data_IF_509803872067
#
_entry.id   IF_509803872067
#
_cell.length_a   1.000
_cell.length_b   1.000
_cell.length_c   1.000
_cell.angle_alpha   90.00
_cell.angle_beta   90.00
_cell.angle_gamma   90.00
#
_symmetry.space_group_name_H-M   'P 1'
#
loop_
_entity.id
_entity.type
_entity.pdbx_description
1 polymer ?
#
# COMPACT_ATOMS: atom_id res chain seq x y z
N UNK A 1 -23.27 -17.07 -3.12
CA UNK A 1 -23.24 -15.89 -3.00
C UNK A 1 -22.96 -14.80 -3.82
N UNK A 2 -24.29 -13.93 -4.59
CA UNK A 2 -23.01 -13.49 -5.70
C UNK A 2 -22.48 -11.84 -5.50
N UNK A 3 -21.74 -11.64 -4.62
CA UNK A 3 -20.92 -10.62 -4.50
C UNK A 3 -20.10 -10.21 -5.49
N UNK A 4 -20.19 -9.23 -6.53
CA UNK A 4 -19.25 -9.28 -7.34
C UNK A 4 -17.96 -8.65 -6.75
N UNK A 5 -16.91 -9.37 -7.09
CA UNK A 5 -15.61 -9.28 -6.74
C UNK A 5 -15.25 -7.58 -7.12
N UNK A 6 -14.65 -7.00 -6.64
CA UNK A 6 -14.42 -5.67 -6.11
C UNK A 6 -14.16 -4.54 -5.36
N UNK A 7 -14.35 -3.11 -5.36
CA UNK A 7 -13.62 -1.80 -4.56
C UNK A 7 -15.16 -2.19 -3.03
N UNK A 8 -16.63 -2.81 -3.86
CA UNK A 8 -17.70 -2.42 -2.43
C UNK A 8 -17.42 -3.79 -1.35
N UNK A 9 -16.13 -4.18 -0.96
CA UNK A 9 -16.23 -4.81 0.53
C UNK A 9 -15.82 -4.40 1.58
N UNK A 10 -15.53 -2.98 1.53
CA UNK A 10 -15.21 -2.56 3.54
C UNK A 10 -16.36 -2.84 4.02
N UNK A 11 -17.40 -2.18 4.41
CA UNK A 11 -18.24 -2.52 5.00
C UNK A 11 -19.01 -3.81 5.39
N UNK A 12 -18.92 -4.66 4.68
CA UNK A 12 -19.78 -6.12 5.15
C UNK A 12 -18.60 -6.82 5.89
N UNK A 13 -16.83 -6.73 5.18
CA UNK A 13 -16.13 -7.60 5.52
C UNK A 13 -15.73 -7.13 6.94
N UNK A 14 -15.65 -6.02 7.26
CA UNK A 14 -14.96 -5.33 7.82
C UNK A 14 -15.63 -6.14 9.33
N UNK A 15 -17.18 -6.59 9.36
CA UNK A 15 -17.89 -7.69 10.54
C UNK A 15 -17.75 -8.85 10.86
N UNK A 16 -17.11 -9.14 9.66
CA UNK A 16 -16.35 -10.67 9.43
C UNK A 16 -14.91 -11.38 9.63
N UNK A 17 -14.39 -11.67 11.06
CA UNK A 17 -12.53 -11.59 10.91
C UNK A 17 -12.63 -13.12 10.29
N UNK A 18 -13.71 -14.37 9.74
CA UNK A 18 -12.71 -15.00 9.20
C UNK A 18 -13.12 -14.90 7.49
N UNK A 19 -13.63 -13.84 6.91
CA UNK A 19 -13.57 -13.66 5.65
C UNK A 19 -12.56 -12.66 5.64
N UNK A 20 -12.22 -11.96 6.59
CA UNK A 20 -10.92 -11.26 6.88
C UNK A 20 -9.51 -12.22 6.54
N UNK A 21 -9.97 -13.63 7.08
CA UNK A 21 -8.40 -14.35 7.36
C UNK A 21 -8.91 -14.82 6.11
N UNK A 22 -9.64 -15.27 5.41
CA UNK A 22 -9.90 -16.27 3.88
C UNK A 22 -9.12 -15.38 2.73
N UNK A 23 -9.79 -13.61 3.03
CA UNK A 23 -9.55 -12.92 1.81
C UNK A 23 -8.82 -11.79 1.59
N UNK A 24 -8.42 -11.03 2.66
CA UNK A 24 -8.15 -9.64 2.59
C UNK A 24 -5.95 -9.93 3.00
N UNK A 25 -4.91 -9.32 2.54
CA UNK A 25 -3.88 -9.22 3.11
C UNK A 25 -3.61 -8.78 4.39
N UNK A 26 -3.52 -9.50 5.47
CA UNK A 26 -2.90 -9.38 6.99
C UNK A 26 -1.69 -8.40 6.77
N UNK A 27 -1.51 -7.27 7.72
CA UNK A 27 -0.40 -6.70 8.00
C UNK A 27 0.17 -6.97 9.42
N UNK A 28 1.39 -7.45 10.30
CA UNK A 28 1.82 -8.11 11.20
C UNK A 28 3.05 -6.86 11.10
N UNK A 29 4.02 -6.64 12.59
CA UNK A 29 4.55 -6.36 13.25
C UNK A 29 5.56 -7.22 13.69
N UNK A 30 6.59 -7.44 13.82
CA UNK A 30 7.77 -8.13 14.43
C UNK A 30 8.69 -7.09 14.27
N UNK A 31 9.31 -6.57 15.61
CA UNK A 31 10.28 -5.45 15.81
C UNK A 31 10.58 -5.36 17.30
N UNK A 32 11.86 -5.05 17.36
CA UNK A 32 13.10 -4.84 18.49
C UNK A 32 13.15 -3.40 18.74
N UNK A 33 12.69 -2.49 20.33
CA UNK A 33 13.60 -1.30 20.17
C UNK A 33 14.88 -1.21 20.82
N UNK A 34 15.91 -1.06 20.31
CA UNK A 34 17.23 -0.79 21.07
C UNK A 34 17.77 0.94 20.97
N UNK A 35 18.46 1.22 21.93
CA UNK A 35 19.15 2.65 21.98
C UNK A 35 18.56 3.93 21.01
N UNK A 36 17.27 4.14 21.25
CA UNK A 36 16.70 5.09 20.28
C UNK A 36 16.38 4.74 19.03
N UNK A 37 16.63 3.44 18.15
CA UNK A 37 16.06 2.50 17.08
C UNK A 37 15.05 1.52 17.09
N UNK A 38 14.57 1.33 16.17
CA UNK A 38 13.61 0.22 16.29
C UNK A 38 14.00 -0.33 14.75
N UNK A 39 14.15 -1.79 14.69
CA UNK A 39 14.46 -2.42 13.61
C UNK A 39 13.65 -3.88 13.73
N UNK A 40 13.07 -4.26 12.26
CA UNK A 40 12.42 -5.71 12.58
C UNK A 40 11.80 -5.39 11.33
N UNK A 41 10.60 -6.70 11.14
CA UNK A 41 10.31 -6.83 9.62
C UNK A 41 8.61 -6.41 9.65
N UNK A 42 7.87 -5.97 8.62
CA UNK A 42 6.54 -5.88 8.25
C UNK A 42 6.22 -7.23 7.43
N UNK A 43 5.31 -8.28 8.04
CA UNK A 43 4.86 -9.38 7.78
C UNK A 43 3.53 -9.08 6.80
N UNK A 44 3.54 -9.33 5.70
CA UNK A 44 2.26 -9.23 4.73
C UNK A 44 1.78 -10.28 4.55
N UNK A 45 0.54 -10.89 5.07
CA UNK A 45 0.39 -12.21 4.55
C UNK A 45 -0.86 -12.45 3.43
N UNK A 46 -1.19 -13.54 2.58
CA UNK A 46 -2.46 -13.11 1.96
C UNK A 46 -3.48 -14.23 2.42
N UNK A 47 -4.59 -14.36 1.97
CA UNK A 47 -5.30 -15.22 2.85
C UNK A 47 -5.36 -17.01 2.02
N UNK A 48 -5.45 -17.87 2.71
CA UNK A 48 -5.30 -18.87 2.30
C UNK A 48 -5.93 -19.66 0.77
N UNK A 49 -7.02 -18.53 0.82
CA UNK A 49 -7.86 -19.09 -0.72
C UNK A 49 -6.19 -18.31 -1.96
N UNK A 50 -6.28 -18.84 -3.30
CA UNK A 50 -4.78 -18.83 -4.40
C UNK A 50 -5.56 -17.45 -5.23
N UNK A 51 -5.83 -16.75 -4.39
CA UNK A 51 -6.25 -15.23 -5.03
C UNK A 51 -5.98 -14.01 -4.76
N UNK A 52 -5.35 -13.09 -5.57
CA UNK A 52 -4.33 -12.09 -5.70
C UNK A 52 -5.27 -11.06 -4.80
N UNK A 53 -4.98 -10.48 -3.93
CA UNK A 53 -5.77 -9.53 -2.96
C UNK A 53 -5.21 -7.76 -3.16
N UNK A 54 -5.96 -6.84 -3.20
CA UNK A 54 -7.35 -6.41 -3.69
C UNK A 54 -6.84 -7.56 -5.66
N UNK A 55 -8.20 -7.77 -5.83
CA UNK A 55 -8.42 -8.75 -6.90
C UNK A 55 -8.53 -7.33 -8.11
N UNK A 56 -8.73 -8.31 -9.35
CA UNK A 56 -8.84 -6.90 -10.51
C UNK A 56 -7.50 -7.21 -11.16
N UNK A 57 -7.01 -6.31 -12.26
CA UNK A 57 -5.70 -6.11 -12.84
C UNK A 57 -4.64 -6.18 -11.67
N UNK A 58 -3.55 -7.18 -11.54
CA UNK A 58 -2.42 -6.89 -10.62
C UNK A 58 -1.30 -6.17 -11.44
N UNK A 59 -1.01 -5.95 -12.53
CA UNK A 59 -0.78 -4.92 -13.49
C UNK A 59 -0.35 -3.68 -13.22
N UNK A 60 -1.35 -2.97 -12.89
CA UNK A 60 -1.63 -1.93 -13.05
C UNK A 60 -1.40 -1.32 -11.28
N UNK A 61 -2.19 -1.87 -10.68
CA UNK A 61 -1.59 -1.69 -8.99
C UNK A 61 -0.12 -1.48 -8.48
N UNK A 62 -0.48 -0.63 -7.74
CA UNK A 62 1.22 0.41 -7.23
C UNK A 62 0.45 -0.31 -5.23
N UNK A 63 1.42 -0.74 -4.90
CA UNK A 63 1.47 -0.88 -3.14
C UNK A 63 2.40 -0.57 -2.22
N UNK A 64 1.88 0.12 -1.55
CA UNK A 64 3.32 0.57 -0.39
C UNK A 64 3.05 0.27 1.05
N UNK A 65 4.47 -0.42 1.46
CA UNK A 65 3.71 -0.69 3.09
C UNK A 65 4.75 0.76 3.36
N UNK A 66 4.00 1.26 4.73
CA UNK A 66 4.60 2.40 5.15
C UNK A 66 4.75 1.96 6.74
N UNK A 67 6.18 2.26 7.14
CA UNK A 67 6.34 1.78 8.80
C UNK A 67 6.84 3.11 9.36
N UNK A 68 5.60 4.05 10.52
CA UNK A 68 6.01 5.42 11.36
C UNK A 68 6.43 4.42 12.50
N UNK A 69 7.18 5.66 13.10
CA UNK A 69 7.59 5.80 14.29
C UNK A 69 6.87 6.56 14.81
N UNK A 70 6.20 6.53 15.98
CA UNK A 70 5.96 7.70 16.54
C UNK A 70 6.05 7.72 18.03
N UNK A 71 5.72 9.05 18.93
CA UNK A 71 5.88 9.27 20.01
C UNK A 71 4.52 9.30 21.15
N UNK A 72 4.44 9.24 22.15
CA UNK A 72 2.63 9.23 23.28
C UNK A 72 2.15 10.45 22.57
N UNK A 73 2.57 11.44 22.12
CA UNK A 73 1.59 12.21 21.25
C UNK A 73 1.10 11.96 19.76
N UNK A 74 1.06 11.46 19.46
CA UNK A 74 1.78 10.87 17.89
C UNK A 74 2.54 11.58 16.87
N UNK A 75 3.27 12.36 17.46
CA UNK A 75 4.25 12.94 16.61
C UNK A 75 4.91 12.07 15.97
N UNK A 76 5.27 12.26 14.63
CA UNK A 76 6.00 11.03 13.62
C UNK A 76 7.89 11.37 14.03
N UNK A 77 8.07 10.26 14.47
CA UNK A 77 9.49 10.75 14.74
C UNK A 77 11.20 9.97 13.92
N UNK A 78 9.98 9.25 12.88
CA UNK A 78 10.87 8.31 11.63
C UNK A 78 9.90 7.67 10.86
N UNK A 79 10.06 7.84 9.57
CA UNK A 79 9.52 7.00 8.59
C UNK A 79 10.05 6.04 7.63
N UNK A 80 9.39 5.14 7.23
CA UNK A 80 10.14 4.22 5.83
C UNK A 80 8.85 4.11 4.99
N UNK A 81 9.22 4.09 4.05
CA UNK A 81 7.87 3.41 2.48
C UNK A 81 8.78 2.96 1.92
N UNK A 82 8.08 1.55 1.71
CA UNK A 82 8.59 0.88 0.73
C UNK A 82 7.65 0.56 -0.12
N UNK A 83 7.87 0.68 -1.69
CA UNK A 83 7.10 0.52 -3.05
C UNK A 83 6.92 -0.71 -3.96
N UNK A 84 6.00 -1.53 -4.33
CA UNK A 84 5.78 -2.94 -4.87
C UNK A 84 4.79 -2.39 -6.13
N UNK A 85 5.78 -3.07 -6.83
CA UNK A 85 4.00 -3.14 -8.69
C UNK A 85 5.89 -2.36 -9.29
N UNK A 86 5.19 -1.96 -10.72
CA UNK A 86 6.29 -1.39 -11.92
C UNK A 86 5.79 0.33 -11.61
N UNK A 87 6.72 0.76 -12.08
CA UNK A 87 6.45 1.99 -12.97
C UNK A 87 5.50 2.20 -13.85
N UNK A 88 4.41 3.41 -14.16
CA UNK A 88 3.45 2.94 -15.17
C UNK A 88 4.41 2.94 -16.57
N UNK A 89 5.39 3.82 -16.67
CA UNK A 89 6.13 3.46 -18.12
C UNK A 89 6.71 1.59 -18.34
N UNK A 90 6.86 1.06 -17.18
CA UNK A 90 7.45 -0.43 -17.43
C UNK A 90 6.24 -1.16 -17.90
N UNK A 91 4.85 -0.73 -16.88
CA UNK A 91 3.60 -1.46 -17.59
C UNK A 91 3.43 -1.62 -18.74
N UNK A 92 3.64 -0.68 -19.69
CA UNK A 92 3.81 -0.26 -21.09
C UNK A 92 4.57 -1.69 -22.27
N UNK A 93 5.51 -1.72 -21.57
CA UNK A 93 6.30 -2.80 -22.32
C UNK A 93 7.06 -4.14 -21.60
N UNK A 94 6.39 -4.36 -20.61
CA UNK A 94 7.14 -5.63 -19.74
C UNK A 94 6.05 -6.55 -19.46
N UNK A 95 7.16 -7.66 -19.05
CA UNK A 95 5.64 -9.08 -18.70
C UNK A 95 5.23 -8.46 -17.20
N UNK A 96 4.02 -8.89 -17.14
CA UNK A 96 3.14 -8.68 -15.93
C UNK A 96 3.94 -9.28 -14.67
N UNK A 97 3.82 -7.95 -13.64
CA UNK A 97 4.90 -8.06 -12.48
C UNK A 97 4.57 -9.19 -11.60
N UNK A 98 5.29 -9.56 -10.36
CA UNK A 98 4.85 -10.67 -9.77
C UNK A 98 3.55 -9.72 -8.52
N UNK A 99 2.59 -10.45 -8.30
CA UNK A 99 1.88 -10.25 -7.42
C UNK A 99 2.71 -9.66 -5.84
N UNK A 100 2.49 -8.47 -4.82
CA UNK A 100 2.55 -8.18 -3.81
C UNK A 100 2.50 -9.10 -3.15
N UNK A 101 1.59 -10.57 -2.97
CA UNK A 101 1.50 -11.57 -2.14
C UNK A 101 0.85 -12.40 -2.58
N UNK A 102 1.46 -13.43 -2.73
CA UNK A 102 0.33 -14.65 -3.31
C UNK A 102 -0.03 -15.63 -2.05
N UNK A 103 -1.45 -15.98 -2.47
CA UNK A 103 -2.00 -17.01 -1.34
C UNK A 103 -1.19 -17.82 -0.76
N UNK A 104 -1.12 -18.14 0.33
CA UNK A 104 -0.49 -19.00 1.06
C UNK A 104 0.78 -18.71 1.12
N UNK A 105 0.90 -17.37 0.93
CA UNK A 105 2.75 -16.60 1.30
C UNK A 105 2.88 -15.45 1.99
N UNK A 106 4.17 -15.36 2.84
CA UNK A 106 4.26 -14.64 3.80
C UNK A 106 5.45 -13.35 3.02
N UNK A 107 5.09 -12.17 2.40
CA UNK A 107 6.26 -11.61 2.73
C UNK A 107 6.62 -10.71 3.73
N UNK A 108 8.36 -10.49 3.89
CA UNK A 108 8.93 -10.05 5.12
C UNK A 108 9.10 -8.90 4.28
N UNK A 109 9.23 -7.72 5.20
CA UNK A 109 9.89 -6.48 4.46
C UNK A 109 10.37 -5.43 5.81
N UNK A 110 11.43 -5.67 5.92
CA UNK A 110 12.88 -4.95 6.67
C UNK A 110 12.48 -3.74 6.77
N UNK A 111 12.57 -3.21 7.70
CA UNK A 111 12.63 -1.98 8.44
C UNK A 111 13.92 -1.88 9.31
N UNK A 112 14.42 -0.34 9.10
CA UNK A 112 15.19 0.37 10.46
C UNK A 112 14.92 1.64 10.65
N UNK A 113 14.11 1.74 11.84
CA UNK A 113 13.73 3.48 12.29
C UNK A 113 14.53 3.99 13.27
N UNK A 114 15.26 5.31 13.00
CA UNK A 114 16.10 6.04 14.36
C UNK A 114 14.95 7.34 15.01
N UNK A 115 14.88 7.30 16.19
CA UNK A 115 14.24 8.26 17.00
C UNK A 115 15.52 9.02 16.85
N UNK A 116 14.86 10.43 16.88
CA UNK A 116 15.77 11.69 17.40
C UNK A 116 16.20 11.58 18.69
N UNK A 117 17.55 12.49 18.97
CA UNK A 117 18.09 12.35 20.17
C UNK A 117 16.90 13.15 21.21
N UNK A 118 16.51 13.03 22.39
CA UNK A 118 15.57 13.08 22.95
C UNK A 118 14.27 12.90 22.81
N UNK A 119 13.95 11.95 21.87
CA UNK A 119 12.62 11.79 21.66
C UNK A 119 12.88 10.24 22.12
N UNK A 120 11.23 9.90 22.37
CA UNK A 120 11.02 8.20 23.11
C UNK A 120 9.94 7.82 22.47
N UNK A 121 10.29 6.70 22.08
CA UNK A 121 9.68 6.05 20.74
C UNK A 121 8.69 5.43 21.37
N UNK A 122 7.06 5.46 21.60
CA UNK A 122 5.66 5.09 22.05
C UNK A 122 5.16 3.81 20.78
N UNK A 123 4.61 4.23 19.60
CA UNK A 123 3.94 3.59 18.75
C UNK A 123 5.06 3.58 17.29
N UNK A 124 4.58 2.18 16.98
CA UNK A 124 4.72 1.54 15.79
C UNK A 124 3.82 1.14 14.88
N UNK A 125 3.56 1.70 13.80
CA UNK A 125 2.60 1.95 12.80
C UNK A 125 3.05 1.46 11.57
N UNK A 126 2.37 0.22 10.97
CA UNK A 126 2.86 -0.52 9.60
C UNK A 126 1.41 -0.53 8.75
N UNK A 127 1.42 0.08 7.70
CA UNK A 127 0.58 0.37 7.22
C UNK A 127 0.42 -0.06 5.30
N UNK A 128 -0.55 -0.77 5.17
CA UNK A 128 -0.72 -1.21 3.52
C UNK A 128 -1.46 -0.35 2.96
N UNK A 129 -0.89 0.19 1.69
CA UNK A 129 -1.67 0.51 0.60
C UNK A 129 -1.62 0.85 -0.47
N UNK A 130 -2.72 0.48 -1.34
CA UNK A 130 -2.58 0.40 -2.79
C UNK A 130 -3.05 1.95 -4.03
N UNK A 131 -2.57 2.21 -4.89
CA UNK A 131 -2.90 3.13 -5.73
C UNK A 131 -3.50 1.85 -7.04
N UNK A 132 -4.44 2.42 -7.83
CA UNK A 132 -5.02 1.68 -8.88
C UNK A 132 -4.13 1.86 -10.17
N UNK A 133 -3.54 3.04 -10.24
CA UNK A 133 -2.79 2.58 -11.20
C UNK A 133 -1.27 3.60 -10.82
N UNK A 134 -0.42 3.01 -11.51
CA UNK A 134 1.19 3.95 -10.63
C UNK A 134 1.34 5.00 -10.96
N UNK A 135 1.88 6.26 -10.18
CA UNK A 135 1.50 7.51 -11.07
C UNK A 135 2.26 7.64 -12.14
N UNK A 136 1.94 8.18 -13.22
CA UNK A 136 2.66 8.78 -14.93
C UNK A 136 3.89 9.61 -14.43
N UNK A 137 5.13 9.05 -15.04
CA UNK A 137 5.76 10.24 -14.87
C UNK A 137 5.51 11.41 -15.74
N UNK A 138 5.59 12.82 -15.37
CA UNK A 138 5.01 14.07 -16.31
C UNK A 138 5.38 13.73 -17.70
N UNK A 139 6.49 13.62 -18.45
CA UNK A 139 6.80 13.16 -20.19
C UNK A 139 5.36 12.72 -20.40
N UNK A 140 4.75 11.52 -20.16
CA UNK A 140 4.38 10.56 -20.53
C UNK A 140 2.41 11.36 -19.93
N UNK A 141 2.37 11.92 -19.37
CA UNK A 141 1.50 12.75 -18.98
C UNK A 141 1.06 13.97 -19.35
N UNK A 142 2.39 15.07 -19.85
CA UNK A 142 2.06 15.84 -21.13
C UNK A 142 1.59 15.47 -22.20
N UNK A 143 2.26 14.85 -22.73
CA UNK A 143 1.98 13.50 -23.90
C UNK A 143 0.47 13.50 -24.44
N UNK A 144 -0.01 12.45 -23.43
CA UNK A 144 -1.08 12.52 -23.20
C UNK A 144 -2.31 13.56 -23.10
N UNK A 145 -1.87 14.66 -22.25
CA UNK A 145 -3.05 15.49 -22.25
C UNK A 145 -2.58 16.64 -23.52
N UNK A 146 -1.78 17.00 -24.14
CA UNK A 146 -1.64 17.56 -25.39
C UNK A 146 -2.24 16.53 -26.67
N UNK A 147 -2.71 15.53 -26.33
CA UNK A 147 -3.94 15.12 -27.74
C UNK A 147 -5.47 15.49 -26.73
N UNK A 148 -5.34 15.56 -25.95
CA UNK A 148 -7.32 16.01 -25.82
C UNK A 148 -7.86 17.35 -26.69
N UNK A 149 -8.62 17.83 -26.63
CA UNK A 149 -9.55 18.82 -27.63
C UNK A 149 -9.17 20.40 -26.69
N UNK A 150 -9.38 20.32 -25.63
CA UNK A 150 -9.67 21.07 -25.14
C UNK A 150 -9.50 21.36 -23.65
N UNK A 151 -9.03 22.43 -22.54
CA UNK A 151 -9.26 22.37 -20.86
C UNK A 151 -10.17 21.52 -20.54
N UNK A 152 -10.88 21.66 -20.90
CA UNK A 152 -11.87 20.48 -19.86
C UNK A 152 -11.67 19.36 -19.80
N UNK A 153 -11.41 19.14 -20.64
CA UNK A 153 -10.70 18.07 -20.81
C UNK A 153 -9.61 17.49 -20.61
N UNK A 154 -8.51 18.48 -20.32
CA UNK A 154 -7.11 18.31 -20.11
C UNK A 154 -7.74 18.31 -17.98
N UNK A 155 -8.22 19.07 -17.91
CA UNK A 155 -8.45 19.53 -16.08
C UNK A 155 -9.12 17.96 -15.56
N UNK A 156 -10.55 17.29 -16.67
CA UNK A 156 -10.81 16.70 -16.14
C UNK A 156 -10.06 14.97 -15.77
N UNK A 157 -9.24 14.88 -16.96
CA UNK A 157 -8.09 13.49 -17.06
C UNK A 157 -7.05 13.98 -16.13
N UNK A 158 -6.64 15.07 -15.80
CA UNK A 158 -6.13 15.35 -14.21
C UNK A 158 -6.31 14.96 -13.51
N UNK A 159 -7.60 15.14 -13.08
CA UNK A 159 -8.17 14.82 -11.96
C UNK A 159 -8.60 13.45 -11.42
N UNK A 160 -8.69 12.90 -12.96
CA UNK A 160 -9.15 11.47 -12.91
C UNK A 160 -7.62 10.35 -12.47
N UNK A 161 -6.85 10.98 -13.23
CA UNK A 161 -4.80 10.36 -12.95
C UNK A 161 -5.10 10.57 -11.19
N UNK A 162 -4.97 11.84 -10.78
CA UNK A 162 -4.26 11.75 -9.45
C UNK A 162 -5.03 11.23 -8.55
N UNK A 163 -6.52 10.82 -9.05
CA UNK A 163 -8.12 9.83 -7.63
C UNK A 163 -7.60 8.66 -7.86
N UNK A 164 -6.79 7.81 -9.17
CA UNK A 164 -6.50 6.52 -9.38
C UNK A 164 -4.85 6.42 -8.75
N UNK A 165 -4.16 7.52 -9.14
CA UNK A 165 -2.64 7.07 -8.63
C UNK A 165 -2.69 7.68 -7.28
N UNK A 166 -4.01 7.89 -6.59
CA UNK A 166 -4.05 8.27 -4.77
C UNK A 166 -3.59 7.02 -4.38
N UNK A 167 -2.87 7.07 -3.29
CA UNK A 167 -3.16 5.86 -2.28
C UNK A 167 -4.08 5.56 -1.74
N UNK A 168 -5.03 4.63 -1.12
CA UNK A 168 -6.05 4.04 -0.36
C UNK A 168 -5.47 2.91 0.52
N UNK A 169 -5.70 3.66 1.81
CA UNK A 169 -5.32 2.23 2.88
C UNK A 169 -6.01 1.40 2.36
N UNK A 170 -5.49 -0.18 2.69
CA UNK A 170 -6.05 -1.66 2.43
C UNK A 170 -5.98 -2.13 3.77
N UNK A 171 -4.90 -1.79 5.05
CA UNK A 171 -4.64 -2.35 6.33
C UNK A 171 -3.47 -1.71 6.94
N UNK A 172 -3.77 -1.82 8.32
CA UNK A 172 -2.86 -1.19 9.28
C UNK A 172 -2.70 -1.98 10.24
N UNK A 173 -1.36 -2.00 10.96
CA UNK A 173 -1.28 -2.42 12.35
C UNK A 173 -0.48 -1.31 13.16
N UNK A 174 0.03 -1.68 14.96
CA UNK A 174 -0.18 -1.33 15.58
C UNK A 174 1.04 -1.94 16.31
N UNK A 175 2.06 -1.63 16.84
CA UNK A 175 3.01 -1.86 18.39
C UNK A 175 3.03 -0.94 19.44
N UNK A 176 2.89 -1.30 20.51
CA UNK A 176 2.78 0.12 21.45
C UNK A 176 4.16 -0.54 22.41
N UNK A 177 5.17 0.18 22.36
CA UNK A 177 6.33 -0.24 23.35
C UNK A 177 6.35 0.08 24.33
#
# INVERSE_FOLDING_TARGET
RHWFQGIVIPGIMLSNRNLQAEWFSRVDIEAEKSDGAVKGEVLVRNGALPHTFPGGDPVLKQFFVTVTLKDKSGTILDQKQERFGKAFEELLRGPIPRPFVNGGTTRHIPFHLQAKPGTIPHLLEASVSYALIPEPGTVILDKYLATLANDKERETAKNIVKDYSAPRLLTFRTMTF
#
